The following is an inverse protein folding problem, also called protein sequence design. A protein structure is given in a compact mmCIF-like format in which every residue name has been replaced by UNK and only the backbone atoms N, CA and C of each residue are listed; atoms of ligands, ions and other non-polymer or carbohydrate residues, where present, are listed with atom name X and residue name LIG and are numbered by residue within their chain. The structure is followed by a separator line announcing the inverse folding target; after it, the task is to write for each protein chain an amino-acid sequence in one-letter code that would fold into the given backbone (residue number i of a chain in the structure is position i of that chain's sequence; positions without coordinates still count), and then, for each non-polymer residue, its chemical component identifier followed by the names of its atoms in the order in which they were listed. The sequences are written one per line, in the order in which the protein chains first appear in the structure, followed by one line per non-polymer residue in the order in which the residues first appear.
data_IF_371299103378
#
_entry.id   IF_371299103378
#
_cell.length_a   1.000
_cell.length_b   1.000
_cell.length_c   1.000
_cell.angle_alpha   90.00
_cell.angle_beta   90.00
_cell.angle_gamma   90.00
#
_symmetry.space_group_name_H-M   'P 1'
#
loop_
_entity.id
_entity.type
_entity.pdbx_description
1 polymer ?
#
# COMPACT_ATOMS: atom_id res chain seq x y z
N UNK A 1 -1.68 -12.16 -22.17
CA UNK A 1 -0.26 -11.58 -22.18
C UNK A 1 0.27 -13.24 -22.82
N UNK A 2 1.04 -12.62 -23.70
CA UNK A 2 1.96 -14.45 -23.73
C UNK A 2 2.96 -14.03 -22.73
N UNK A 3 4.01 -15.78 -22.53
CA UNK A 3 4.88 -15.71 -21.61
C UNK A 3 5.93 -14.65 -21.42
N UNK A 4 6.47 -14.19 -23.05
CA UNK A 4 7.33 -13.44 -22.72
C UNK A 4 7.59 -11.84 -22.58
N UNK A 5 6.12 -11.15 -22.48
CA UNK A 5 5.70 -9.99 -22.53
C UNK A 5 5.11 -9.73 -20.87
N UNK A 6 4.96 -10.00 -19.96
CA UNK A 6 4.45 -9.85 -18.81
C UNK A 6 5.09 -10.96 -17.67
N UNK A 7 5.82 -11.70 -18.08
CA UNK A 7 6.26 -11.98 -16.77
C UNK A 7 7.33 -11.58 -15.75
N UNK A 8 6.81 -11.26 -14.70
CA UNK A 8 7.52 -11.24 -13.56
C UNK A 8 8.28 -11.34 -13.22
N UNK A 9 9.68 -10.91 -13.22
CA UNK A 9 11.25 -11.20 -13.05
C UNK A 9 11.85 -11.06 -11.32
N UNK A 10 10.94 -9.72 -11.15
CA UNK A 10 11.94 -9.18 -10.21
C UNK A 10 10.56 -8.19 -9.18
N UNK A 11 11.25 -7.67 -7.80
CA UNK A 11 10.21 -6.91 -7.42
C UNK A 11 11.38 -5.59 -6.62
N UNK A 12 10.70 -4.49 -6.75
CA UNK A 12 11.40 -3.40 -6.15
C UNK A 12 11.85 -3.33 -4.53
N UNK A 13 13.16 -2.73 -4.24
CA UNK A 13 13.71 -3.36 -2.81
C UNK A 13 12.75 -3.44 -1.80
N UNK A 14 11.39 -2.56 -1.71
CA UNK A 14 10.54 -2.78 -0.64
C UNK A 14 9.38 -4.06 -0.74
N UNK A 15 8.89 -4.60 -2.08
CA UNK A 15 8.72 -6.05 -2.41
C UNK A 15 7.04 -5.83 -3.12
N UNK A 16 6.50 -4.57 -3.15
CA UNK A 16 5.11 -3.86 -3.24
C UNK A 16 4.59 -3.80 -4.90
N UNK A 17 5.51 -4.05 -5.69
CA UNK A 17 5.68 -3.65 -6.77
C UNK A 17 6.53 -5.12 -7.38
N UNK A 18 5.86 -6.11 -7.79
CA UNK A 18 6.38 -7.36 -8.81
C UNK A 18 6.22 -6.94 -10.38
N UNK A 19 7.52 -6.75 -10.74
CA UNK A 19 7.64 -5.83 -11.84
C UNK A 19 8.28 -7.02 -12.86
N UNK A 20 8.01 -7.12 -14.68
CA UNK A 20 8.62 -7.24 -15.53
C UNK A 20 9.72 -6.62 -15.86
N UNK A 21 10.52 -7.18 -17.00
CA UNK A 21 12.13 -6.56 -17.47
C UNK A 21 11.31 -4.52 -17.47
N UNK A 22 12.19 -3.75 -17.50
CA UNK A 22 12.15 -2.28 -17.58
C UNK A 22 10.85 -2.03 -16.84
N UNK A 23 10.16 -2.45 -16.12
CA UNK A 23 8.96 -2.00 -15.30
C UNK A 23 9.35 -0.89 -13.74
N UNK A 24 8.24 -0.13 -14.18
CA UNK A 24 8.57 1.02 -13.34
C UNK A 24 7.59 1.60 -12.34
N UNK A 25 7.55 2.08 -11.08
CA UNK A 25 6.88 2.47 -10.41
C UNK A 25 6.48 3.45 -10.04
N UNK A 26 5.37 3.71 -10.33
CA UNK A 26 4.08 5.13 -10.14
C UNK A 26 3.74 4.82 -8.89
N UNK A 27 4.02 5.59 -7.92
CA UNK A 27 3.40 5.32 -6.46
C UNK A 27 2.87 6.07 -6.18
N UNK A 28 1.56 6.69 -5.42
CA UNK A 28 1.03 7.25 -4.40
C UNK A 28 0.16 6.68 -3.41
N UNK A 29 -0.11 7.24 -2.62
CA UNK A 29 -0.73 7.30 -1.18
C UNK A 29 -1.28 8.00 -0.61
N UNK A 30 -2.93 7.77 -0.04
CA UNK A 30 -3.96 8.60 0.45
C UNK A 30 -3.79 8.81 1.86
N UNK A 31 -3.65 10.12 2.66
CA UNK A 31 -3.56 9.84 4.01
C UNK A 31 -4.41 9.92 4.58
N UNK A 32 -4.93 8.65 4.97
CA UNK A 32 -6.07 8.75 5.69
C UNK A 32 -6.55 9.29 7.29
N UNK A 33 -5.84 9.35 7.73
CA UNK A 33 -5.78 10.56 8.72
C UNK A 33 -6.86 11.64 8.51
N UNK A 34 -6.95 12.20 7.44
CA UNK A 34 -7.05 13.40 6.84
C UNK A 34 -8.63 13.09 6.71
N UNK A 35 -9.34 11.95 6.41
CA UNK A 35 -10.78 11.41 6.20
C UNK A 35 -11.21 11.40 7.50
N UNK A 36 -10.62 11.37 8.45
CA UNK A 36 -10.93 11.46 10.02
C UNK A 36 -11.37 12.55 10.38
N UNK A 37 -13.01 12.38 10.58
CA UNK A 37 -13.56 13.82 11.52
C UNK A 37 -14.63 13.07 12.67
N UNK A 38 -14.57 13.71 13.54
CA UNK A 38 -15.57 13.43 15.50
C UNK A 38 -15.55 12.07 15.31
N UNK A 39 -14.14 11.13 15.51
CA UNK A 39 -14.32 10.10 15.45
C UNK A 39 -15.04 9.18 14.11
N UNK A 40 -15.08 9.75 13.45
CA UNK A 40 -15.98 9.08 11.92
C UNK A 40 -14.83 8.97 10.81
N UNK A 41 -15.17 8.20 9.84
CA UNK A 41 -14.45 8.14 8.51
C UNK A 41 -15.36 8.63 7.51
N UNK A 42 -14.51 9.99 6.84
CA UNK A 42 -15.66 9.94 5.55
C UNK A 42 -15.29 9.40 4.14
N UNK A 43 -16.17 8.64 4.23
CA UNK A 43 -16.35 7.76 3.12
C UNK A 43 -16.20 8.32 1.42
N UNK A 44 -17.39 9.11 1.77
CA UNK A 44 -17.58 10.60 0.86
C UNK A 44 -16.56 10.71 -0.08
N UNK A 45 -16.07 11.90 1.22
CA UNK A 45 -15.06 12.72 0.77
C UNK A 45 -13.71 11.45 0.04
N UNK A 46 -13.75 10.82 1.01
CA UNK A 46 -12.51 9.77 0.62
C UNK A 46 -12.85 8.84 -0.80
N UNK A 47 -13.58 8.49 -1.26
CA UNK A 47 -14.48 8.46 -2.66
C UNK A 47 -14.22 9.89 -3.73
N UNK A 48 -14.41 10.90 -3.67
CA UNK A 48 -14.41 11.63 -4.18
C UNK A 48 -13.26 12.37 -4.97
N UNK A 49 -12.20 12.34 -3.88
CA UNK A 49 -10.85 12.43 -4.18
C UNK A 49 -9.99 11.08 -5.56
N UNK A 50 -10.13 9.73 -4.94
CA UNK A 50 -10.30 9.17 -5.64
C UNK A 50 -10.05 8.93 -7.49
N UNK A 51 -11.09 9.60 -7.93
CA UNK A 51 -11.07 9.53 -9.54
C UNK A 51 -9.65 10.87 -9.87
N UNK A 52 -9.57 11.95 -9.07
CA UNK A 52 -8.94 12.82 -9.45
C UNK A 52 -7.33 12.45 -9.42
N UNK A 53 -7.07 11.32 -8.18
CA UNK A 53 -5.48 11.10 -7.89
C UNK A 53 -5.45 10.14 -9.35
N UNK A 54 -6.24 8.83 -9.48
CA UNK A 54 -6.13 8.29 -10.64
C UNK A 54 -5.91 8.62 -12.03
N UNK A 55 -6.40 10.35 -12.22
CA UNK A 55 -6.16 11.44 -13.44
C UNK A 55 -4.89 11.40 -13.23
N UNK A 56 -4.84 11.75 -11.81
CA UNK A 56 -2.93 12.44 -12.06
C UNK A 56 -2.34 11.48 -12.21
N UNK A 57 -2.43 10.51 -11.41
CA UNK A 57 -1.69 9.44 -11.66
C UNK A 57 -1.19 8.77 -13.22
N UNK A 58 -2.19 8.45 -14.00
CA UNK A 58 -2.52 8.70 -15.53
C UNK A 58 -1.36 9.64 -16.25
N UNK A 59 -1.66 10.77 -15.89
CA UNK A 59 -0.96 11.64 -16.38
C UNK A 59 0.26 11.88 -16.32
N UNK A 60 0.96 11.22 -15.34
CA UNK A 60 1.97 11.40 -15.31
C UNK A 60 2.91 10.38 -15.31
N UNK A 61 2.60 9.01 -15.75
CA UNK A 61 2.99 8.26 -16.96
C UNK A 61 3.10 9.00 -18.36
N UNK A 62 2.22 10.00 -18.56
CA UNK A 62 2.40 10.29 -20.36
C UNK A 62 3.16 11.25 -20.13
N UNK A 63 3.65 12.30 -18.96
CA UNK A 63 4.56 13.61 -19.06
C UNK A 63 5.75 13.09 -18.39
N UNK A 64 6.02 11.58 -17.79
CA UNK A 64 7.69 11.27 -17.76
C UNK A 64 8.41 11.29 -18.63
N UNK A 65 9.59 11.23 -18.67
CA UNK A 65 11.06 11.64 -19.38
C UNK A 65 11.43 10.19 -19.05
N UNK A 66 11.42 9.25 -19.52
CA UNK A 66 12.01 7.88 -19.43
C UNK A 66 13.23 8.07 -19.81
N UNK A 67 14.16 7.40 -19.19
CA UNK A 67 16.17 7.32 -19.66
C UNK A 67 16.49 6.55 -20.58
N UNK A 68 14.96 5.30 -20.63
CA UNK A 68 15.68 4.33 -21.63
C UNK A 68 14.47 4.36 -22.28
N UNK A 69 14.65 4.27 -23.68
CA UNK A 69 13.17 3.65 -24.51
C UNK A 69 12.65 2.09 -24.57
N UNK A 70 13.16 1.56 -23.38
CA UNK A 70 12.33 0.42 -23.09
C UNK A 70 11.70 0.46 -22.20
N UNK A 71 11.75 1.42 -21.24
CA UNK A 71 11.43 1.95 -20.06
C UNK A 71 10.01 2.55 -20.47
N UNK A 72 10.19 3.78 -21.52
CA UNK A 72 8.75 4.40 -22.12
C UNK A 72 8.02 3.67 -22.88
N UNK A 73 8.60 2.22 -23.51
CA UNK A 73 7.36 1.49 -23.80
C UNK A 73 7.02 0.59 -22.92
N UNK A 74 7.35 0.12 -21.83
CA UNK A 74 6.77 -0.51 -21.12
C UNK A 74 5.83 0.07 -20.02
N UNK A 75 6.29 1.43 -19.59
CA UNK A 75 5.49 2.03 -18.92
C UNK A 75 3.92 2.57 -19.79
N UNK A 76 4.38 2.95 -20.93
CA UNK A 76 3.33 3.37 -21.45
C UNK A 76 2.34 2.13 -22.46
N UNK A 77 2.81 1.48 -22.99
CA UNK A 77 2.39 -0.27 -23.34
C UNK A 77 1.26 -0.54 -22.01
N UNK A 78 1.45 -0.51 -20.85
CA UNK A 78 0.68 -1.17 -20.05
C UNK A 78 0.29 -0.37 -18.64
N UNK A 79 0.66 1.00 -18.64
CA UNK A 79 0.29 2.28 -17.83
C UNK A 79 0.33 1.69 -16.26
N UNK A 80 0.75 0.97 -15.87
CA UNK A 80 0.70 0.78 -14.17
C UNK A 80 1.42 1.62 -13.64
N UNK A 81 0.36 1.32 -12.20
CA UNK A 81 0.76 2.47 -11.24
C UNK A 81 0.28 1.65 -10.07
N UNK A 82 0.88 2.04 -8.59
CA UNK A 82 0.07 1.66 -7.36
C UNK A 82 -0.18 2.65 -6.58
N UNK A 83 -1.62 3.09 -6.30
CA UNK A 83 -2.11 3.75 -5.47
C UNK A 83 -2.40 3.03 -4.41
N UNK A 84 -2.18 3.42 -2.90
CA UNK A 84 -1.69 2.91 -2.01
C UNK A 84 -2.76 4.01 -0.89
N UNK A 85 -2.52 3.48 0.30
CA UNK A 85 -2.83 3.94 2.05
C UNK A 85 -1.51 4.69 2.51
N UNK A 86 -1.69 5.25 3.32
CA UNK A 86 -0.93 5.62 4.40
C UNK A 86 -1.41 6.19 5.76
N UNK A 87 -1.24 5.61 7.25
CA UNK A 87 -1.98 6.18 8.32
C UNK A 87 -3.14 5.08 8.68
N UNK A 88 -2.93 4.07 7.92
CA UNK A 88 -4.09 3.14 8.42
C UNK A 88 -4.12 2.86 10.13
N UNK A 89 -3.39 2.96 10.90
CA UNK A 89 -3.28 2.41 11.97
C UNK A 89 -3.35 3.96 13.10
N UNK A 90 -3.21 5.20 12.45
CA UNK A 90 -3.59 6.21 13.00
C UNK A 90 -5.30 6.55 13.28
N UNK A 91 -5.53 6.42 11.41
CA UNK A 91 -7.16 6.73 11.02
C UNK A 91 -8.09 5.90 11.85
N UNK A 92 -7.53 4.23 12.08
CA UNK A 92 -8.52 3.68 12.60
C UNK A 92 -8.93 3.74 14.51
N UNK A 93 -7.39 3.83 15.36
CA UNK A 93 -6.83 4.37 16.37
C UNK A 93 -8.19 5.90 16.88
N UNK A 94 -7.76 7.08 16.20
CA UNK A 94 -8.63 7.76 16.14
C UNK A 94 -10.18 7.62 15.47
N UNK A 95 -10.81 6.66 15.47
CA UNK A 95 -12.14 6.39 15.23
C UNK A 95 -12.05 5.16 16.30
N UNK A 96 -11.41 5.19 17.52
CA UNK A 96 -11.92 3.80 18.91
C UNK A 96 -12.10 2.42 18.25
N UNK A 97 -10.88 2.30 17.33
CA UNK A 97 -10.59 0.82 16.78
C UNK A 97 -9.28 0.93 16.71
N UNK A 98 -8.63 -0.31 18.03
CA UNK A 98 -7.23 -0.29 17.74
C UNK A 98 -6.92 -1.19 17.23
N UNK A 99 -5.40 -1.10 16.63
CA UNK A 99 -4.71 -2.19 15.47
C UNK A 99 -4.82 -3.81 15.83
N UNK A 100 -5.37 -4.11 14.52
CA UNK A 100 -5.23 -5.78 14.49
C UNK A 100 -6.80 -6.09 15.15
N UNK A 101 -7.45 -5.32 15.81
CA UNK A 101 -8.92 -5.45 16.52
C UNK A 101 -10.05 -6.25 15.63
N UNK A 102 -11.05 -6.45 16.03
CA UNK A 102 -12.02 -7.01 14.95
C UNK A 102 -12.83 -6.10 14.21
N UNK A 103 -12.85 -4.37 15.06
CA UNK A 103 -13.10 -3.56 14.78
C UNK A 103 -12.29 -2.79 13.49
N UNK A 104 -10.73 -2.56 13.66
CA UNK A 104 -9.91 -2.47 12.58
C UNK A 104 -9.85 -3.27 11.67
N UNK A 105 -10.01 -4.72 11.34
CA UNK A 105 -10.40 -5.32 10.68
C UNK A 105 -11.25 -4.96 9.44
N UNK A 106 -12.57 -5.22 10.32
CA UNK A 106 -13.90 -4.52 9.87
C UNK A 106 -13.42 -3.34 8.87
N UNK A 107 -13.27 -1.84 9.29
CA UNK A 107 -12.55 -0.78 8.71
C UNK A 107 -11.64 -1.03 7.78
N UNK A 108 -10.61 -1.91 7.83
CA UNK A 108 -9.96 -1.71 6.80
C UNK A 108 -10.24 -2.56 5.58
N UNK A 109 -11.19 -3.31 5.61
CA UNK A 109 -11.87 -4.23 4.72
C UNK A 109 -12.78 -2.90 3.97
N UNK A 110 -13.37 -2.18 4.64
CA UNK A 110 -14.04 -1.18 4.03
C UNK A 110 -13.32 -0.07 2.98
N UNK A 111 -12.41 0.36 3.76
CA UNK A 111 -11.18 1.23 3.56
C UNK A 111 -10.99 0.71 1.82
N UNK A 112 -10.07 -0.47 2.05
CA UNK A 112 -9.37 -1.56 1.04
C UNK A 112 -10.72 -1.75 -0.43
N UNK A 113 -11.89 -2.11 -0.25
CA UNK A 113 -12.84 -2.13 -0.78
C UNK A 113 -13.26 -1.17 -1.80
N UNK A 114 -13.44 0.10 -0.84
CA UNK A 114 -13.55 1.40 -1.52
C UNK A 114 -12.37 2.01 -2.65
N UNK A 115 -11.29 1.54 -1.77
CA UNK A 115 -10.09 2.22 -2.58
C UNK A 115 -9.91 1.57 -4.03
N UNK A 116 -9.99 0.06 -3.79
CA UNK A 116 -10.00 -0.56 -4.78
C UNK A 116 -10.95 -0.89 -6.36
N UNK A 117 -12.52 -0.88 -5.69
CA UNK A 117 -13.39 -0.71 -6.56
C UNK A 117 -13.71 0.72 -7.73
N UNK A 118 -13.63 2.04 -6.38
CA UNK A 118 -13.33 3.62 -7.45
C UNK A 118 -11.80 3.59 -7.60
N UNK A 119 -10.97 2.89 -7.31
CA UNK A 119 -9.81 2.94 -8.77
C UNK A 119 -9.89 2.47 -9.95
N UNK A 120 -10.77 1.23 -9.65
CA UNK A 120 -10.83 0.56 -11.17
C UNK A 120 -11.86 1.03 -11.67
N UNK A 121 -12.96 1.43 -11.30
CA UNK A 121 -13.94 2.53 -11.36
C UNK A 121 -13.24 3.77 -12.22
N UNK A 122 -12.38 4.64 -11.67
CA UNK A 122 -12.03 5.52 -12.20
C UNK A 122 -11.05 5.47 -13.40
N UNK A 123 -10.24 4.24 -13.67
CA UNK A 123 -9.60 3.84 -14.31
C UNK A 123 -10.29 3.48 -15.82
N UNK A 124 -11.44 2.39 -15.70
CA UNK A 124 -12.20 2.26 -16.74
C UNK A 124 -12.96 3.86 -17.32
N UNK A 125 -13.22 5.45 -16.34
CA UNK A 125 -13.80 5.88 -16.98
C UNK A 125 -12.82 6.61 -17.76
N UNK A 126 -11.49 6.29 -17.45
CA UNK A 126 -10.68 7.00 -18.30
C UNK A 126 -9.72 6.12 -19.57
N UNK A 127 -10.72 4.91 -19.47
CA UNK A 127 -10.24 4.40 -20.80
C UNK A 127 -11.80 4.52 -21.76
N UNK A 128 -12.70 5.07 -21.24
CA UNK A 128 -13.88 5.39 -21.88
C UNK A 128 -13.70 6.75 -22.85
N UNK A 129 -12.78 7.92 -21.76
CA UNK A 129 -11.61 9.06 -22.31
C UNK A 129 -11.26 9.13 -23.21
N UNK A 130 -9.96 8.19 -22.78
CA UNK A 130 -8.30 8.25 -23.52
C UNK A 130 -8.33 6.87 -24.17
N UNK A 131 -9.04 5.81 -23.84
CA UNK A 131 -8.44 4.52 -24.65
C UNK A 131 -7.83 3.62 -23.45
N UNK A 132 -8.31 2.84 -23.48
CA UNK A 132 -7.74 1.51 -22.51
C UNK A 132 -6.31 1.30 -22.75
N UNK A 133 -5.57 1.22 -21.96
CA UNK A 133 -3.81 0.54 -22.23
C UNK A 133 -3.73 -0.35 -23.55
N UNK A 134 -2.44 0.17 -24.05
CA UNK A 134 -2.23 -0.44 -26.03
C UNK A 134 -2.23 -1.48 -25.65
N UNK A 135 -1.76 -2.65 -24.46
CA UNK A 135 -1.54 -3.72 -24.71
C UNK A 135 -2.79 -5.10 -23.68
N UNK A 136 -3.92 -3.85 -23.83
CA UNK A 136 -5.14 -4.59 -23.66
C UNK A 136 -5.74 -5.28 -23.92
N UNK A 137 -6.35 -6.74 -23.30
CA UNK A 137 -6.92 -7.96 -24.09
C UNK A 137 -8.17 -8.17 -23.30
N UNK A 138 -9.49 -8.01 -23.45
CA UNK A 138 -10.45 -7.52 -23.03
C UNK A 138 -10.69 -9.37 -22.38
N UNK A 139 -10.48 -10.41 -23.43
CA UNK A 139 -10.58 -11.57 -23.27
C UNK A 139 -9.15 -12.15 -21.53
N UNK A 140 -8.47 -11.90 -21.52
CA UNK A 140 -7.17 -12.04 -20.97
C UNK A 140 -7.35 -11.34 -19.66
N UNK A 141 -7.87 -10.13 -20.02
CA UNK A 141 -7.86 -9.21 -18.53
C UNK A 141 -9.08 -9.25 -17.58
N UNK A 142 -10.54 -9.98 -18.39
CA UNK A 142 -11.42 -10.55 -17.47
C UNK A 142 -11.36 -12.01 -17.00
N UNK A 143 -10.59 -12.74 -17.62
CA UNK A 143 -10.41 -13.83 -17.04
C UNK A 143 -9.14 -13.68 -15.78
N UNK A 144 -8.80 -12.67 -15.59
CA UNK A 144 -7.96 -12.76 -14.52
C UNK A 144 -8.56 -12.52 -13.03
N UNK A 145 -7.82 -13.76 -12.23
CA UNK A 145 -8.19 -13.81 -10.66
C UNK A 145 -8.84 -12.58 -9.78
N UNK A 146 -7.63 -11.45 -10.47
CA UNK A 146 -8.08 -10.28 -9.16
C UNK A 146 -9.00 -9.52 -10.07
N UNK A 147 -9.38 -9.65 -11.25
CA UNK A 147 -10.72 -9.09 -11.89
C UNK A 147 -12.19 -9.57 -11.07
N UNK A 148 -12.11 -11.03 -11.10
CA UNK A 148 -12.94 -11.01 -10.52
C UNK A 148 -13.23 -11.22 -9.37
N UNK A 149 -12.31 -10.48 -8.21
CA UNK A 149 -12.93 -10.41 -7.05
C UNK A 149 -13.27 -8.78 -7.12
N UNK A 150 -13.30 -8.01 -8.13
CA UNK A 150 -13.76 -6.63 -8.52
C UNK A 150 -15.62 -6.56 -7.92
N UNK A 151 -16.10 -5.49 -7.14
CA UNK A 151 -17.31 -5.82 -7.40
C UNK A 151 -18.11 -5.61 -8.35
N UNK A 152 -19.87 -6.18 -8.49
CA UNK A 152 -20.17 -6.74 -9.81
C UNK A 152 -20.31 -5.26 -10.86
N UNK A 153 -20.45 -4.50 -10.22
CA UNK A 153 -20.57 -2.93 -10.94
C UNK A 153 -19.69 -2.71 -11.13
N UNK A 154 -18.71 -2.64 -10.87
CA UNK A 154 -17.06 -2.54 -11.59
C UNK A 154 -16.26 -3.68 -12.56
N UNK A 155 -16.51 -4.64 -12.73
CA UNK A 155 -16.58 -5.60 -13.79
C UNK A 155 -17.84 -5.25 -14.47
N UNK A 156 -18.73 -4.82 -14.43
CA UNK A 156 -19.40 -4.47 -15.90
C UNK A 156 -19.11 -3.26 -16.39
N UNK A 157 -18.58 -2.50 -15.94
CA UNK A 157 -18.27 -0.84 -16.44
C UNK A 157 -16.98 -1.45 -17.11
N UNK A 158 -15.70 -2.53 -16.65
CA UNK A 158 -14.59 -2.22 -17.22
C UNK A 158 -14.83 -3.10 -18.48
N UNK A 159 -16.04 -4.66 -18.59
CA UNK A 159 -16.58 -4.97 -20.34
C UNK A 159 -17.08 -4.18 -20.89
N UNK A 160 -17.38 -2.83 -20.29
CA UNK A 160 -18.36 -1.65 -21.12
C UNK A 160 -17.50 -1.25 -22.11
N UNK A 161 -16.25 -0.43 -21.28
CA UNK A 161 -15.31 0.37 -21.57
C UNK A 161 -13.71 0.66 -21.73
N UNK A 162 -13.70 -0.91 -20.98
CA UNK A 162 -12.10 -1.25 -21.19
C UNK A 162 -11.49 -0.92 -19.74
N UNK A 163 -10.13 -0.59 -19.95
CA UNK A 163 -9.63 -0.29 -18.38
C UNK A 163 -7.94 0.85 -18.72
N UNK A 164 -7.83 1.64 -18.42
CA UNK A 164 -6.97 2.45 -18.77
C UNK A 164 -5.20 2.41 -18.30
N UNK A 165 -5.15 1.08 -17.49
CA UNK A 165 -4.13 0.91 -16.55
C UNK A 165 -4.48 -0.40 -15.98
N UNK A 166 -3.23 -1.15 -16.13
CA UNK A 166 -3.13 -2.42 -16.30
C UNK A 166 -3.01 -3.16 -14.62
N UNK A 167 -2.41 -2.15 -14.09
CA UNK A 167 -2.24 -2.50 -12.68
C UNK A 167 -2.70 -1.40 -11.66
N UNK A 168 -3.31 -1.14 -10.99
CA UNK A 168 -4.00 0.53 -9.89
C UNK A 168 -3.57 0.31 -8.73
N UNK A 169 -3.46 -0.93 -7.56
CA UNK A 169 -3.30 -0.87 -6.51
C UNK A 169 -2.05 -1.46 -5.94
N UNK A 170 -1.08 -0.48 -4.72
CA UNK A 170 -0.28 -1.36 -4.05
C UNK A 170 -0.18 -0.52 -2.53
N UNK A 171 0.92 -0.99 -1.88
CA UNK A 171 0.88 -0.25 -0.24
C UNK A 171 2.11 -0.33 -0.58
N UNK A 172 2.63 0.68 -0.55
CA UNK A 172 3.96 1.20 -0.28
C UNK A 172 4.57 1.17 1.17
N UNK A 173 5.48 1.45 1.46
CA UNK A 173 6.08 1.31 2.79
C UNK A 173 6.20 2.86 3.37
N UNK A 174 6.12 3.70 2.67
CA UNK A 174 5.36 5.34 2.86
C UNK A 174 6.38 6.08 3.96
N UNK A 175 7.90 5.39 4.37
CA UNK A 175 8.28 5.79 5.64
C UNK A 175 9.02 7.62 5.20
N UNK A 176 9.78 7.53 4.22
CA UNK A 176 9.91 9.44 3.88
C UNK A 176 8.90 9.81 4.04
N UNK A 177 7.83 9.71 2.90
CA UNK A 177 6.23 10.55 2.81
C UNK A 177 5.58 10.45 3.96
N UNK A 178 5.52 9.70 5.13
CA UNK A 178 4.94 9.86 6.50
C UNK A 178 5.31 11.22 6.90
N UNK A 179 6.57 11.39 7.13
CA UNK A 179 7.15 12.23 8.04
C UNK A 179 6.66 13.69 7.14
N UNK A 180 6.65 14.05 6.15
CA UNK A 180 6.25 15.29 5.86
C UNK A 180 4.33 14.95 5.77
N UNK A 181 3.93 14.08 6.01
CA UNK A 181 2.69 14.29 6.02
C UNK A 181 2.40 13.97 7.63
N UNK A 182 2.96 14.43 8.66
CA UNK A 182 2.98 15.08 9.66
C UNK A 182 3.51 14.03 10.65
N UNK A 183 4.17 13.02 10.47
CA UNK A 183 4.92 11.60 10.88
C UNK A 183 3.11 10.90 10.92
N UNK A 184 2.37 10.10 9.96
CA UNK A 184 1.47 9.58 10.16
C UNK A 184 2.06 7.93 10.44
N UNK A 185 1.03 7.59 10.69
CA UNK A 185 1.69 5.51 10.50
C UNK A 185 2.06 5.04 9.28
N UNK A 186 3.12 4.69 8.97
CA UNK A 186 3.70 4.24 7.61
C UNK A 186 2.77 2.99 7.11
N UNK A 187 2.16 3.08 5.66
CA UNK A 187 1.25 2.37 4.40
C UNK A 187 0.24 1.70 5.71
N UNK A 188 0.46 0.43 6.21
CA UNK A 188 -0.29 -0.34 6.70
C UNK A 188 0.15 -0.66 7.82
N UNK A 189 1.12 0.02 8.37
CA UNK A 189 1.64 -0.61 9.82
C UNK A 189 1.28 0.26 11.21
N UNK A 190 1.43 -0.61 12.42
CA UNK A 190 1.07 0.14 13.56
C UNK A 190 2.84 1.71 13.48
N UNK A 191 2.80 2.26 14.39
CA UNK A 191 3.60 3.59 14.73
C UNK A 191 4.56 2.86 15.41
N UNK A 192 5.93 2.90 14.85
CA UNK A 192 6.83 2.25 15.87
C UNK A 192 6.92 2.41 16.90
N UNK A 193 6.74 4.08 17.41
CA UNK A 193 6.77 4.05 18.53
C UNK A 193 5.79 5.56 18.69
N UNK A 194 5.16 6.07 20.22
CA UNK A 194 4.30 6.75 20.19
C UNK A 194 5.24 8.58 20.11
N UNK A 195 6.51 8.40 20.35
CA UNK A 195 7.65 9.20 20.35
C UNK A 195 8.88 8.91 20.29
N UNK A 196 9.61 9.44 19.32
CA UNK A 196 11.39 8.99 19.53
C UNK A 196 11.90 10.11 18.73
N UNK A 197 13.64 10.09 19.43
CA UNK A 197 14.21 11.22 18.66
C UNK A 197 15.11 10.78 17.73
N UNK A 198 15.04 12.21 16.94
CA UNK A 198 15.75 11.54 15.78
C UNK A 198 16.69 12.90 15.66
N UNK A 199 18.06 11.95 15.37
CA UNK A 199 19.53 13.07 14.88
C UNK A 199 19.15 13.77 13.51
N UNK A 200 18.75 14.48 13.31
CA UNK A 200 18.49 15.49 11.90
C UNK A 200 20.15 15.85 12.23
N UNK A 201 20.96 16.09 10.59
CA UNK A 201 22.28 16.27 10.42
C UNK A 201 22.00 17.78 10.01
N UNK A 202 22.32 18.89 10.56
CA UNK A 202 22.52 19.64 9.93
C UNK A 202 24.02 21.06 9.50
N UNK A 203 24.49 21.96 8.89
CA UNK A 203 25.03 22.23 8.21
C UNK A 203 26.34 22.70 9.64
N UNK A 204 26.05 22.82 10.85
CA UNK A 204 26.63 23.26 11.88
C UNK A 204 26.58 22.18 12.90
N UNK A 205 26.11 20.91 11.90
CA UNK A 205 26.55 19.79 13.70
C UNK A 205 25.35 18.84 13.64
N UNK A 206 24.95 18.16 15.05
CA UNK A 206 23.58 17.61 14.96
C UNK A 206 22.69 18.35 15.93
N UNK A 207 21.34 18.04 15.44
CA UNK A 207 20.38 18.30 16.12
C UNK A 207 19.20 17.08 16.59
N UNK A 208 19.30 16.95 17.76
CA UNK A 208 18.16 16.24 18.45
C UNK A 208 16.34 16.27 17.65
N UNK A 209 15.72 15.92 17.48
CA UNK A 209 14.21 16.51 16.82
C UNK A 209 13.55 15.20 17.79
N UNK A 210 12.57 15.90 18.47
CA UNK A 210 11.74 14.40 19.22
C UNK A 210 10.35 14.59 17.87
N UNK A 211 9.88 13.41 17.68
CA UNK A 211 8.97 13.16 16.39
C UNK A 211 8.17 12.47 17.07
N UNK A 212 6.93 13.38 17.13
CA UNK A 212 5.59 12.27 17.88
C UNK A 212 4.60 11.80 16.86
N UNK A 213 4.12 10.63 17.04
CA UNK A 213 3.12 9.91 15.64
C UNK A 213 1.80 11.20 15.51
N UNK A 214 1.57 10.63 14.67
CA UNK A 214 0.37 12.15 14.35
C UNK A 214 -1.00 11.33 15.34
N UNK A 215 -1.36 10.76 15.38
CA UNK A 215 -2.54 10.26 16.49
C UNK A 215 -2.08 10.70 17.54
N UNK A 216 -1.52 10.49 17.92
CA UNK A 216 -0.82 10.62 19.78
C UNK A 216 -0.64 12.14 19.88
N UNK A 217 -0.15 13.05 18.79
CA UNK A 217 -0.64 14.35 19.09
C UNK A 217 -1.55 14.86 19.06
N UNK A 218 -2.79 14.30 18.59
CA UNK A 218 -4.29 14.13 18.90
C UNK A 218 -4.82 13.93 19.95
N UNK A 219 -3.84 13.49 20.73
CA UNK A 219 -4.37 13.06 22.32
C UNK A 219 -4.85 11.63 22.37
N UNK A 220 -5.14 10.77 20.86
CA UNK A 220 -5.03 9.31 20.91
C UNK A 220 -3.37 8.38 21.19
N UNK A 221 -3.73 7.53 22.09
CA UNK A 221 -2.61 6.61 22.18
C UNK A 221 -3.10 5.03 21.41
N UNK A 222 -2.29 4.88 20.64
CA UNK A 222 -2.92 3.91 19.58
C UNK A 222 -1.34 2.68 20.13
N UNK A 223 -1.27 1.46 19.52
CA UNK A 223 -0.74 0.33 19.86
C UNK A 223 0.49 0.40 18.94
N UNK A 224 1.53 0.56 19.65
CA UNK A 224 3.07 0.54 18.69
C UNK A 224 3.10 -0.83 17.96
N UNK A 225 4.01 -1.11 17.24
CA UNK A 225 4.54 -2.49 16.37
C UNK A 225 5.05 -3.21 17.38
N UNK A 226 5.40 -3.18 18.47
CA UNK A 226 5.93 -3.61 19.54
C UNK A 226 5.36 -4.56 20.32
N UNK A 227 4.09 -3.95 20.49
CA UNK A 227 2.59 -4.92 21.12
C UNK A 227 2.10 -5.47 20.22
N UNK A 228 2.34 -5.23 18.85
CA UNK A 228 1.26 -6.69 18.08
C UNK A 228 2.32 -7.85 18.04
N UNK A 229 1.72 -9.26 18.03
CA UNK A 229 2.13 -9.99 17.64
C UNK A 229 2.73 -10.18 15.60
N UNK A 230 3.26 -11.28 15.96
CA UNK A 230 3.38 -12.14 14.71
C UNK A 230 2.36 -12.29 14.08
N UNK A 231 1.51 -13.21 14.63
CA UNK A 231 0.05 -13.34 14.23
C UNK A 231 -0.56 -12.51 13.87
N UNK A 232 -0.95 -11.43 14.40
CA UNK A 232 -1.75 -9.75 14.65
C UNK A 232 -1.03 -9.52 13.11
N UNK A 233 0.31 -9.08 13.21
CA UNK A 233 0.68 -8.52 11.92
C UNK A 233 0.58 -8.94 10.73
N UNK A 234 0.94 -11.13 10.83
CA UNK A 234 0.09 -11.63 9.26
C UNK A 234 -0.95 -11.42 9.24
N UNK A 235 -1.71 -11.35 9.88
CA UNK A 235 -3.31 -11.19 10.09
C UNK A 235 -3.77 -9.82 8.95
N UNK A 236 -3.29 -8.99 9.21
CA UNK A 236 -3.59 -8.17 8.50
C UNK A 236 -3.01 -7.90 7.34
N UNK A 237 -1.61 -8.39 7.22
CA UNK A 237 -0.82 -8.57 5.67
C UNK A 237 -1.86 -9.43 4.60
N UNK A 238 -2.80 -10.43 5.36
CA UNK A 238 -3.16 -11.66 4.46
C UNK A 238 -4.43 -10.85 3.94
N UNK A 239 -5.38 -9.84 5.29
CA UNK A 239 -6.19 -9.27 4.78
C UNK A 239 -6.30 -8.40 3.57
N UNK A 240 -5.51 -7.56 3.92
CA UNK A 240 -5.03 -6.35 2.78
C UNK A 240 -4.74 -7.30 1.36
N UNK A 241 -3.77 -7.91 1.24
CA UNK A 241 -3.59 -8.81 0.13
C UNK A 241 -4.32 -9.56 -0.64
N UNK A 242 -5.75 -9.82 -0.16
CA UNK A 242 -7.12 -9.43 -0.83
C UNK A 242 -7.23 -8.74 -1.81
N UNK A 243 -7.14 -7.25 -1.62
CA UNK A 243 -8.03 -5.92 -2.40
C UNK A 243 -6.40 -5.65 -3.05
N UNK A 244 -5.19 -6.00 -3.30
CA UNK A 244 -4.35 -5.40 -3.65
C UNK A 244 -3.77 -6.05 -4.72
N UNK A 245 -3.79 -5.14 -6.53
CA UNK A 245 -3.27 -6.02 -7.49
C UNK A 245 -1.79 -6.42 -7.54
N UNK A 246 -1.33 -5.18 -6.94
CA UNK A 246 0.44 -5.59 -6.90
C UNK A 246 0.52 -5.97 -5.77
N UNK A 247 1.28 -5.72 -4.78
CA UNK A 247 1.60 -6.08 -3.87
C UNK A 247 1.68 -5.33 -2.48
N UNK A 248 2.22 -5.98 -1.55
CA UNK A 248 2.36 -4.73 0.29
C UNK A 248 3.47 -4.96 0.57
N UNK A 249 4.28 -3.63 1.53
CA UNK A 249 5.20 -3.55 2.03
C UNK A 249 4.69 -3.69 3.15
N UNK A 250 5.13 -5.38 4.23
CA UNK A 250 4.65 -4.78 5.29
C UNK A 250 5.68 -5.72 6.79
N UNK A 251 5.82 -4.81 7.44
CA UNK A 251 7.29 -5.61 8.12
C UNK A 251 6.31 -6.80 9.53
N UNK A 252 6.78 -7.26 9.61
CA UNK A 252 6.25 -8.36 11.30
C UNK A 252 7.25 -8.41 11.70
N UNK A 253 6.63 -7.71 13.24
CA UNK A 253 7.94 -7.71 14.37
C UNK A 253 7.79 -8.75 14.60
N UNK A 254 9.44 -9.74 15.21
CA UNK A 254 9.04 -10.85 15.73
C UNK A 254 10.40 -10.27 17.14
N UNK A 255 9.58 -10.98 17.74
CA UNK A 255 10.49 -10.89 19.42
C UNK A 255 11.67 -11.51 19.38
N UNK A 256 12.06 -11.15 20.62
CA UNK A 256 13.49 -11.51 20.71
C UNK A 256 12.70 -13.37 21.22
N UNK A 257 11.82 -13.25 21.76
CA UNK A 257 11.42 -14.97 22.63
C UNK A 257 11.05 -16.12 21.20
N UNK A 258 10.84 -15.63 20.10
CA UNK A 258 10.56 -16.25 18.54
C UNK A 258 11.50 -17.26 18.64
N UNK A 259 11.01 -18.20 18.59
CA UNK A 259 12.21 -19.28 18.08
C UNK A 259 11.78 -19.81 16.65
N UNK A 260 13.16 -19.99 16.17
CA UNK A 260 13.31 -20.82 14.91
C UNK A 260 12.35 -21.53 14.16
N UNK A 261 11.45 -22.23 14.97
CA UNK A 261 10.75 -23.11 14.46
C UNK A 261 9.16 -22.10 13.82
N UNK A 262 8.89 -21.66 14.64
CA UNK A 262 8.06 -20.05 15.18
C UNK A 262 8.08 -19.05 13.90
N UNK A 263 9.29 -18.96 14.25
CA UNK A 263 10.10 -17.99 12.64
C UNK A 263 9.52 -18.74 11.20
N UNK A 264 10.09 -19.69 10.90
CA UNK A 264 9.75 -20.72 10.15
C UNK A 264 8.19 -20.62 9.57
N UNK A 265 7.47 -21.37 10.60
CA UNK A 265 6.01 -21.25 10.08
C UNK A 265 5.64 -19.92 9.82
N UNK A 266 5.65 -19.25 10.49
CA UNK A 266 5.37 -17.68 9.99
C UNK A 266 5.50 -17.16 8.14
N UNK A 267 6.69 -17.50 7.67
CA UNK A 267 7.28 -17.55 6.39
C UNK A 267 5.45 -18.65 5.71
N UNK A 268 5.69 -19.79 6.59
CA UNK A 268 4.90 -20.45 5.67
C UNK A 268 3.26 -20.57 5.85
N UNK A 269 2.84 -20.21 6.93
CA UNK A 269 1.62 -19.62 7.16
C UNK A 269 1.02 -18.04 6.20
N UNK A 270 1.92 -17.20 6.20
CA UNK A 270 1.86 -16.70 4.86
C UNK A 270 1.46 -17.32 3.92
N UNK A 271 3.32 -17.85 3.12
CA UNK A 271 2.23 -18.43 2.08
C UNK A 271 1.02 -19.21 1.92
N UNK A 272 0.43 -20.32 2.62
CA UNK A 272 -0.43 -20.36 2.85
C UNK A 272 -1.63 -19.69 2.88
N UNK A 273 -1.60 -18.38 3.35
CA UNK A 273 -3.30 -17.36 3.17
C UNK A 273 -2.83 -16.34 2.38
N UNK A 274 -2.34 -16.62 1.27
CA UNK A 274 -1.90 -16.09 -0.06
C UNK A 274 -1.12 -15.16 -0.36
N UNK A 275 -0.46 -14.45 1.21
CA UNK A 275 0.48 -13.62 0.83
C UNK A 275 1.22 -13.72 -0.42
N UNK A 276 1.41 -12.05 -1.21
CA UNK A 276 2.85 -12.01 -2.41
C UNK A 276 4.11 -11.80 -1.49
N UNK A 277 3.97 -11.59 -0.54
CA UNK A 277 5.49 -11.91 0.25
C UNK A 277 5.04 -10.99 1.85
N UNK A 278 6.92 -11.20 2.44
CA UNK A 278 6.64 -10.98 4.06
C UNK A 278 8.31 -10.29 4.09
N UNK A 279 7.63 -9.32 5.31
CA UNK A 279 9.15 -9.52 5.44
C UNK A 279 9.12 -8.80 7.55
N UNK A 280 10.00 -9.51 7.82
CA UNK A 280 10.26 -9.64 9.57
C UNK A 280 11.32 -9.11 9.82
N UNK A 281 11.20 -8.23 10.87
CA UNK A 281 11.94 -7.58 11.72
C UNK A 281 12.56 -8.02 13.01
N UNK A 282 13.67 -8.39 13.53
CA UNK A 282 14.19 -8.24 14.35
C UNK A 282 15.19 -7.61 16.02
N UNK A 283 14.42 -6.78 16.14
CA UNK A 283 15.22 -5.89 17.34
C UNK A 283 16.35 -6.17 17.59
N UNK A 284 16.64 -7.14 18.42
CA UNK A 284 17.62 -8.00 18.77
C UNK A 284 18.42 -8.71 18.10
N UNK A 285 18.46 -8.48 16.34
CA UNK A 285 19.16 -8.92 15.21
C UNK A 285 20.82 -8.25 15.29
N UNK A 286 21.11 -9.11 14.15
CA UNK A 286 22.93 -8.63 14.16
C UNK A 286 22.49 -7.32 13.75
N UNK A 287 21.36 -6.95 12.73
CA UNK A 287 21.22 -5.40 12.36
C UNK A 287 20.09 -4.46 13.27
N UNK A 288 21.13 -2.72 13.40
CA UNK A 288 21.04 -2.54 14.79
C UNK A 288 19.44 -1.23 13.50
N UNK A 289 18.58 -1.29 14.32
CA UNK A 289 17.53 -0.37 14.02
C UNK A 289 17.82 1.16 13.72
N UNK A 290 17.54 1.97 12.75
CA UNK A 290 18.39 3.13 12.37
C UNK A 290 17.56 4.39 13.25
N UNK A 291 15.89 3.39 14.24
CA UNK A 291 15.00 4.45 14.64
C UNK A 291 15.58 3.85 16.17
N UNK A 292 16.09 5.09 17.46
CA UNK A 292 16.30 4.60 18.63
C UNK A 292 15.01 4.78 19.64
N UNK A 293 14.49 4.38 20.70
CA UNK A 293 13.47 5.03 21.36
C UNK A 293 14.28 5.58 22.35
#
# INVERSE_FOLDING_TARGET
MSRKEGTIEATNPCGEQPLPPYGACLLGSFNLPKYVHNKSFDFGLFTGDISNVVRAMDNVVDRTIYPLPEQEQEAKNKRRMGLGITGLANAAEMCDMPYASKKFMKFTTEVLTTLRDYTYAASSTLAQEKGSFPMYDEHKYTNGEFFKTLSPWVQDQIKEHGIRNSHLTSIAPTGTISLTADNVSSGIEPPFSLFYDRTIQEFDGHQIQRVEDYAFKQGVSGRTANEISAEEHLSVLSLVTKYIDSAISKTCNVGSSVTFDEFKDLYFNAWKQGCKGITTFRADGKRYGILNE
#
